data_IF_804113543069
#
_entry.id   IF_804113543069
#
_cell.length_a   1.000
_cell.length_b   1.000
_cell.length_c   1.000
_cell.angle_alpha   90.00
_cell.angle_beta   90.00
_cell.angle_gamma   90.00
#
_symmetry.space_group_name_H-M   'P 1'
#
loop_
_entity.id
_entity.type
_entity.pdbx_description
1 polymer ?
#
# COMPACT_ATOMS: atom_id res chain seq x y z
N UNK A 1 -36.39 -12.30 5.61
CA UNK A 1 -35.29 -10.91 4.97
C UNK A 1 -35.05 -10.29 5.98
N UNK A 2 -33.36 -10.45 5.73
CA UNK A 2 -32.71 -9.75 7.27
C UNK A 2 -32.32 -8.21 6.45
N UNK A 3 -33.71 -6.90 6.88
CA UNK A 3 -33.19 -5.66 6.13
C UNK A 3 -32.32 -4.60 6.59
N UNK A 4 -31.22 -5.69 5.86
CA UNK A 4 -29.72 -4.82 5.85
C UNK A 4 -29.66 -3.90 4.31
N UNK A 5 -29.45 -2.67 5.26
CA UNK A 5 -29.82 -1.45 4.25
C UNK A 5 -28.74 -1.48 3.03
N UNK A 6 -28.37 -1.21 1.68
CA UNK A 6 -27.48 -1.44 0.84
C UNK A 6 -26.64 -0.42 0.69
N UNK A 7 -25.39 -0.42 0.69
CA UNK A 7 -24.45 0.97 1.04
C UNK A 7 -23.70 0.97 -0.80
N UNK A 8 -24.07 1.76 -1.31
CA UNK A 8 -22.90 2.10 -2.24
C UNK A 8 -21.41 2.73 -2.34
N UNK A 9 -21.31 3.27 -0.90
CA UNK A 9 -20.17 3.70 -0.50
C UNK A 9 -19.63 3.75 0.93
N UNK A 10 -18.56 2.74 0.65
CA UNK A 10 -18.37 2.63 2.96
C UNK A 10 -17.24 3.42 3.20
N UNK A 11 -17.38 4.77 2.19
CA UNK A 11 -16.04 5.78 2.54
C UNK A 11 -17.09 7.24 2.98
N UNK A 12 -18.72 6.84 2.54
CA UNK A 12 -18.98 8.37 2.43
C UNK A 12 -19.95 8.49 4.04
N UNK A 13 -19.05 8.14 5.18
CA UNK A 13 -19.47 7.97 6.74
C UNK A 13 -20.29 6.80 7.05
N UNK A 14 -21.17 6.16 6.11
CA UNK A 14 -21.91 5.11 6.30
C UNK A 14 -21.36 3.85 6.14
N UNK A 15 -21.43 3.11 7.44
CA UNK A 15 -20.92 1.48 7.63
C UNK A 15 -21.40 0.17 7.67
N UNK A 16 -22.62 1.03 8.04
CA UNK A 16 -23.59 -0.52 8.28
C UNK A 16 -24.34 -0.50 7.37
N UNK A 17 -23.77 -2.04 6.77
CA UNK A 17 -24.61 -2.30 5.61
C UNK A 17 -24.14 -3.24 5.05
N UNK A 18 -24.93 -3.55 3.39
CA UNK A 18 -24.01 -4.74 2.31
C UNK A 18 -23.76 -3.72 1.18
N UNK A 19 -22.42 -3.92 0.72
CA UNK A 19 -22.55 -3.58 -0.60
C UNK A 19 -21.31 -4.04 -0.95
N UNK A 20 -20.65 -3.89 -2.47
CA UNK A 20 -19.77 -4.14 -3.22
C UNK A 20 -18.47 -3.18 -1.98
N UNK A 21 -17.53 -3.26 -2.49
CA UNK A 21 -16.29 -3.04 -2.34
C UNK A 21 -15.36 -2.41 -3.56
N UNK A 22 -15.31 -1.13 -3.47
CA UNK A 22 -14.65 -0.22 -4.21
C UNK A 22 -13.05 -0.58 -4.15
N UNK A 23 -13.03 -0.83 -5.59
CA UNK A 23 -11.77 -1.61 -6.32
C UNK A 23 -10.72 -0.81 -7.27
N UNK A 24 -9.53 -0.36 -7.36
CA UNK A 24 -8.57 0.12 -8.14
C UNK A 24 -8.40 -0.32 -9.02
N UNK A 25 -9.37 -0.23 -10.25
CA UNK A 25 -9.27 -1.03 -11.64
C UNK A 25 -9.25 -0.33 -12.56
N UNK A 26 -8.94 -0.61 -13.50
CA UNK A 26 -8.89 0.18 -14.94
C UNK A 26 -9.18 -0.40 -16.17
N UNK A 27 -10.32 -0.31 -16.86
CA UNK A 27 -10.28 -1.27 -18.28
C UNK A 27 -10.33 -2.91 -17.61
N UNK A 28 -10.98 -3.69 -16.11
CA UNK A 28 -10.82 -4.74 -16.02
C UNK A 28 -9.51 -5.34 -15.91
N UNK A 29 -8.45 -4.51 -15.38
CA UNK A 29 -7.09 -4.58 -14.84
C UNK A 29 -7.08 -4.10 -13.59
N UNK A 30 -6.20 -4.52 -12.58
CA UNK A 30 -5.40 -3.83 -11.58
C UNK A 30 -5.02 -2.90 -11.41
N UNK A 31 -5.60 -1.50 -11.36
CA UNK A 31 -4.70 -0.30 -11.44
C UNK A 31 -4.02 0.26 -10.28
N UNK A 32 -2.77 -0.50 -10.09
CA UNK A 32 -2.32 0.21 -8.62
C UNK A 32 -1.20 1.23 -9.09
N UNK A 33 -0.72 2.46 -8.19
CA UNK A 33 -0.35 3.73 -8.05
C UNK A 33 1.06 3.33 -9.13
N UNK A 34 1.59 2.55 -9.41
CA UNK A 34 2.82 2.25 -10.19
C UNK A 34 1.57 2.25 -11.57
N UNK A 35 0.70 1.82 -12.12
CA UNK A 35 0.20 1.86 -13.29
C UNK A 35 -0.73 3.65 -13.31
N UNK A 36 -0.49 3.92 -12.42
CA UNK A 36 -1.65 5.02 -12.12
C UNK A 36 -0.96 6.14 -12.43
N UNK A 37 -0.02 5.83 -11.86
CA UNK A 37 1.20 7.64 -11.44
C UNK A 37 1.93 7.27 -12.71
N UNK A 38 3.05 6.17 -11.71
CA UNK A 38 4.32 6.07 -12.32
C UNK A 38 4.57 5.57 -13.96
N UNK A 39 3.92 5.14 -14.31
CA UNK A 39 4.16 4.64 -15.96
C UNK A 39 3.36 5.84 -16.55
N UNK A 40 2.39 6.82 -16.41
CA UNK A 40 2.45 7.58 -17.44
C UNK A 40 3.74 8.92 -16.98
N UNK A 41 4.28 9.20 -16.16
CA UNK A 41 5.49 10.10 -15.73
C UNK A 41 6.88 9.09 -16.23
N UNK A 42 6.88 7.87 -16.91
CA UNK A 42 7.90 7.14 -16.69
C UNK A 42 9.05 8.31 -17.83
N UNK A 43 8.27 8.88 -18.79
CA UNK A 43 9.75 9.32 -19.76
C UNK A 43 9.42 10.81 -19.35
N UNK A 44 9.12 11.22 -18.05
CA UNK A 44 9.85 12.76 -17.80
C UNK A 44 11.20 13.01 -17.27
N UNK A 45 11.99 13.59 -17.97
CA UNK A 45 13.56 13.72 -17.79
C UNK A 45 13.86 14.29 -16.54
N UNK A 46 12.79 14.94 -15.94
CA UNK A 46 12.85 14.90 -14.11
C UNK A 46 12.68 13.84 -12.96
N UNK A 47 12.46 12.81 -14.06
CA UNK A 47 11.75 11.76 -12.64
C UNK A 47 12.71 10.68 -13.14
N UNK A 48 13.58 10.33 -12.18
CA UNK A 48 14.50 9.31 -11.66
C UNK A 48 14.01 7.81 -10.84
N UNK A 49 13.64 6.71 -11.33
CA UNK A 49 13.32 5.64 -10.56
C UNK A 49 14.58 4.63 -10.26
N UNK A 50 14.95 4.49 -9.71
CA UNK A 50 15.97 3.23 -8.81
C UNK A 50 14.83 2.18 -8.13
N UNK A 51 14.88 1.49 -8.90
CA UNK A 51 15.15 -0.32 -7.99
C UNK A 51 15.42 -1.16 -7.28
N UNK A 52 15.20 -2.09 -6.53
CA UNK A 52 16.57 -3.05 -5.96
C UNK A 52 17.14 -1.92 -4.84
N UNK A 53 17.03 -0.73 -4.47
CA UNK A 53 17.33 0.51 -3.77
C UNK A 53 17.04 0.00 -2.76
N UNK A 54 17.70 -0.32 -1.36
CA UNK A 54 17.50 -0.61 0.05
C UNK A 54 17.63 0.61 0.77
N UNK A 55 16.81 1.81 1.17
CA UNK A 55 17.47 2.72 1.65
C UNK A 55 17.72 2.41 3.13
N UNK A 56 19.07 2.72 3.20
CA UNK A 56 19.29 1.98 4.78
C UNK A 56 19.79 3.21 5.74
N UNK A 57 19.98 4.64 5.33
CA UNK A 57 19.92 5.56 6.19
C UNK A 57 19.87 6.98 5.51
N UNK A 58 19.10 8.26 6.54
CA UNK A 58 18.57 9.38 5.80
C UNK A 58 20.07 10.13 6.43
N UNK A 59 20.50 11.24 5.56
CA UNK A 59 21.61 12.11 5.71
C UNK A 59 21.38 13.14 5.78
N UNK A 60 21.77 13.75 7.25
CA UNK A 60 21.59 15.20 7.73
C UNK A 60 23.04 16.29 7.56
N UNK A 61 22.20 17.33 7.59
CA UNK A 61 23.14 18.39 7.76
C UNK A 61 22.84 19.10 8.98
N UNK A 62 23.03 19.11 10.15
CA UNK A 62 22.77 19.95 11.05
C UNK A 62 20.85 19.37 11.27
N UNK A 63 19.84 19.79 11.64
CA UNK A 63 18.81 19.38 11.37
C UNK A 63 17.90 19.25 10.12
N UNK A 64 18.39 19.80 9.27
CA UNK A 64 18.45 19.64 7.68
C UNK A 64 18.39 18.20 7.04
N UNK A 65 17.41 17.33 6.44
CA UNK A 65 17.77 15.92 5.73
C UNK A 65 18.37 16.68 4.37
N UNK A 66 19.26 16.07 3.66
CA UNK A 66 20.27 16.78 2.60
C UNK A 66 20.13 15.24 2.11
N UNK A 67 19.61 14.04 2.06
CA UNK A 67 19.81 12.72 1.00
C UNK A 67 19.27 11.75 2.36
N UNK A 68 19.23 10.55 1.24
CA UNK A 68 19.27 9.59 1.53
C UNK A 68 20.72 8.15 1.13
N UNK A 69 20.77 7.29 1.86
CA UNK A 69 21.87 6.51 1.53
C UNK A 69 21.00 5.28 1.22
N UNK A 70 21.18 4.26 0.37
CA UNK A 70 20.92 2.97 0.15
C UNK A 70 21.61 1.45 -0.48
N UNK A 71 21.86 0.41 -0.41
CA UNK A 71 22.19 -0.56 -1.25
C UNK A 71 21.50 -0.95 -2.21
N UNK A 72 22.47 -1.04 -3.33
CA UNK A 72 22.25 -1.18 -4.83
C UNK A 72 22.95 -2.47 -5.34
N UNK A 73 22.68 -3.33 -5.42
CA UNK A 73 24.09 -4.54 -5.98
C UNK A 73 24.74 -5.01 -5.30
N UNK A 74 24.48 -4.73 -3.75
CA UNK A 74 26.24 -4.85 -3.15
C UNK A 74 27.11 -3.41 -2.72
N UNK A 75 26.09 -1.99 -3.40
CA UNK A 75 27.02 -1.42 -3.34
C UNK A 75 26.67 -0.34 -2.39
N UNK A 76 26.88 0.76 -1.99
CA UNK A 76 26.04 1.96 -1.05
C UNK A 76 26.67 3.17 -2.13
N UNK A 77 25.05 3.64 -2.03
CA UNK A 77 24.40 5.02 -3.07
C UNK A 77 24.58 6.49 -2.05
N UNK A 78 24.65 7.30 -2.01
CA UNK A 78 24.42 8.48 -1.42
C UNK A 78 23.34 9.14 -2.51
N UNK A 79 22.55 9.63 -2.56
CA UNK A 79 21.80 10.61 -3.34
C UNK A 79 21.52 12.02 -2.33
N UNK A 80 21.97 12.90 -2.75
CA UNK A 80 21.30 14.10 -2.31
C UNK A 80 20.17 15.00 -2.96
N UNK A 81 19.31 15.38 -2.15
CA UNK A 81 18.14 15.91 -2.15
C UNK A 81 18.36 17.73 -2.09
N UNK A 82 17.93 18.51 -3.22
CA UNK A 82 18.20 19.96 -2.76
C UNK A 82 16.97 20.35 -2.01
N UNK A 83 16.07 20.05 -1.86
CA UNK A 83 14.96 20.24 -1.19
C UNK A 83 14.23 19.67 -0.23
N UNK A 84 13.62 18.41 -0.29
CA UNK A 84 13.62 17.63 0.82
C UNK A 84 13.82 16.17 0.53
N UNK A 85 13.29 15.23 1.78
CA UNK A 85 13.42 13.89 1.71
C UNK A 85 11.98 13.37 1.98
N UNK A 86 11.06 12.54 1.04
CA UNK A 86 9.60 12.11 1.00
C UNK A 86 9.90 10.92 1.69
N UNK A 87 9.40 10.62 2.69
CA UNK A 87 9.80 8.77 3.32
C UNK A 87 7.97 8.63 2.63
N UNK A 88 7.77 7.43 2.14
CA UNK A 88 6.92 6.84 1.88
C UNK A 88 7.06 5.43 1.99
N UNK A 89 7.63 4.69 2.80
CA UNK A 89 8.46 3.37 2.95
C UNK A 89 7.54 2.45 4.06
N UNK A 90 5.82 2.98 3.95
CA UNK A 90 5.06 2.04 4.85
C UNK A 90 4.76 2.16 6.28
N UNK A 91 3.72 2.19 6.95
CA UNK A 91 3.38 2.16 8.23
C UNK A 91 4.66 1.64 9.36
N UNK A 92 5.19 0.60 8.69
CA UNK A 92 6.60 0.20 9.58
C UNK A 92 8.26 0.57 8.98
N UNK A 93 8.39 0.49 8.15
CA UNK A 93 9.96 1.12 7.31
C UNK A 93 10.11 2.86 7.62
N UNK A 94 8.82 3.56 7.33
CA UNK A 94 9.26 4.82 7.41
C UNK A 94 9.62 5.25 8.98
N UNK A 95 8.55 4.80 10.26
CA UNK A 95 9.33 4.97 11.60
C UNK A 95 10.39 4.24 11.92
N UNK A 96 11.00 3.16 11.03
CA UNK A 96 11.90 2.38 11.33
C UNK A 96 13.43 3.16 10.70
N UNK A 97 13.47 3.97 9.72
CA UNK A 97 14.28 5.16 9.25
C UNK A 97 14.38 6.26 10.14
N UNK A 98 12.94 6.52 10.62
CA UNK A 98 13.23 7.82 11.20
C UNK A 98 14.14 7.43 12.38
N UNK A 99 13.81 6.25 13.14
CA UNK A 99 14.93 5.23 14.50
C UNK A 99 15.90 5.55 14.46
N UNK A 100 16.06 5.21 12.97
CA UNK A 100 17.83 4.76 12.87
C UNK A 100 18.47 5.85 12.62
N UNK A 101 17.85 7.13 12.23
CA UNK A 101 18.20 8.40 11.76
C UNK A 101 18.33 9.32 13.29
N UNK A 102 17.66 8.60 14.62
CA UNK A 102 18.17 9.09 15.73
C UNK A 102 16.73 10.37 15.95
N UNK A 103 15.43 10.24 15.37
CA UNK A 103 14.00 10.42 15.28
C UNK A 103 13.18 9.93 16.30
N UNK A 104 13.11 9.39 16.82
CA UNK A 104 11.86 8.99 18.02
C UNK A 104 11.59 9.07 19.36
N UNK A 105 11.56 7.79 20.28
CA UNK A 105 11.64 8.33 21.74
C UNK A 105 12.66 8.12 22.16
N UNK A 106 13.59 9.11 22.78
CA UNK A 106 15.18 9.58 23.67
C UNK A 106 15.41 8.21 24.08
N UNK A 107 14.70 7.32 24.72
CA UNK A 107 15.03 6.53 25.97
C UNK A 107 15.13 5.07 25.48
N UNK A 108 13.96 5.15 24.21
CA UNK A 108 14.11 3.87 23.44
C UNK A 108 15.30 3.95 22.47
N UNK A 109 15.50 4.92 21.73
CA UNK A 109 16.95 4.85 20.82
C UNK A 109 18.14 5.13 21.76
N UNK A 110 18.04 5.42 22.69
CA UNK A 110 19.70 5.28 23.77
C UNK A 110 19.54 3.71 24.21
N UNK A 111 18.40 2.79 24.57
CA UNK A 111 18.56 1.57 24.83
C UNK A 111 18.92 0.80 23.50
N UNK A 112 18.78 1.27 21.91
CA UNK A 112 19.03 0.43 21.30
C UNK A 112 20.40 0.66 20.39
N UNK A 113 21.21 1.53 21.30
CA UNK A 113 22.34 1.87 21.33
C UNK A 113 22.64 3.14 20.02
N UNK A 114 21.07 4.13 19.51
CA UNK A 114 21.17 5.00 18.50
C UNK A 114 21.07 6.54 19.45
N UNK A 115 21.98 7.56 18.88
CA UNK A 115 22.17 8.59 19.22
C UNK A 115 20.88 9.19 19.26
N UNK A 116 19.94 10.10 19.93
CA UNK A 116 18.92 10.83 19.86
C UNK A 116 19.43 11.99 19.64
N UNK A 117 18.74 12.44 17.95
CA UNK A 117 18.95 14.18 17.06
C UNK A 117 17.98 14.62 17.56
N UNK A 118 16.56 13.74 17.78
CA UNK A 118 15.29 14.71 17.99
C UNK A 118 14.66 13.60 18.34
N UNK A 119 14.06 14.35 20.06
CA UNK A 119 12.98 13.57 20.14
C UNK A 119 11.51 13.77 19.71
N UNK A 120 10.79 12.82 19.23
CA UNK A 120 9.68 12.53 19.03
C UNK A 120 9.37 11.37 19.19
N UNK A 121 8.29 11.25 20.54
CA UNK A 121 7.90 9.83 21.33
C UNK A 121 6.55 9.31 20.30
N UNK A 122 6.10 9.77 19.27
CA UNK A 122 4.66 9.36 18.32
C UNK A 122 5.36 8.20 17.64
N UNK A 123 6.84 8.44 17.28
CA UNK A 123 7.56 7.59 16.12
C UNK A 123 7.39 6.10 16.09
N UNK A 124 6.86 5.66 15.34
CA UNK A 124 6.62 4.05 15.51
C UNK A 124 5.29 3.89 16.67
N UNK A 125 4.76 4.80 16.99
CA UNK A 125 3.60 4.13 18.10
C UNK A 125 2.26 4.49 17.64
N UNK A 126 1.26 4.03 18.07
CA UNK A 126 0.15 3.84 17.51
C UNK A 126 -0.28 3.03 16.46
N UNK A 127 0.65 2.08 16.06
CA UNK A 127 0.59 1.39 14.86
C UNK A 127 -0.78 0.43 14.73
N UNK A 128 -1.74 0.71 13.76
CA UNK A 128 -3.04 0.28 13.87
C UNK A 128 -3.36 -1.27 12.50
N UNK A 129 -3.95 -2.06 12.63
CA UNK A 129 -4.70 -2.31 11.42
C UNK A 129 -6.49 -2.77 11.74
N UNK A 130 -6.74 -3.20 10.40
CA UNK A 130 -7.90 -3.55 10.55
C UNK A 130 -8.85 -5.03 10.87
N UNK A 131 -9.56 -4.65 12.25
CA UNK A 131 -9.68 -5.95 12.50
C UNK A 131 -10.76 -6.40 11.01
N UNK A 132 -10.86 -7.57 10.70
CA UNK A 132 -11.03 -8.45 9.71
C UNK A 132 -12.08 -9.90 10.16
N UNK A 133 -13.23 -9.41 10.21
CA UNK A 133 -14.25 -10.95 10.55
C UNK A 133 -14.44 -11.62 9.68
N UNK A 134 -14.45 -12.69 8.86
CA UNK A 134 -15.25 -13.25 7.83
C UNK A 134 -16.12 -14.50 8.54
N UNK A 135 -17.49 -13.77 7.57
CA UNK A 135 -18.38 -14.46 7.59
C UNK A 135 -19.15 -15.15 6.30
N UNK A 136 -18.87 -16.82 6.63
CA UNK A 136 -19.47 -17.84 5.50
C UNK A 136 -20.78 -18.01 5.93
N UNK A 137 -21.43 -17.79 5.21
CA UNK A 137 -22.57 -18.72 4.81
C UNK A 137 -23.04 -19.61 3.64
N UNK A 138 -23.89 -21.02 3.99
CA UNK A 138 -24.44 -21.93 2.94
C UNK A 138 -25.36 -20.86 2.66
N UNK A 139 -25.39 -20.84 0.97
CA UNK A 139 -27.21 -20.42 0.50
C UNK A 139 -27.39 -21.84 -0.24
N UNK A 140 -28.91 -21.98 -0.10
CA UNK A 140 -29.53 -22.93 -0.38
C UNK A 140 -29.99 -22.65 -1.69
N UNK A 141 -29.50 -21.85 -2.97
CA UNK A 141 -29.72 -21.71 -4.12
C UNK A 141 -28.24 -21.46 -4.96
N UNK A 142 -27.77 -22.20 -5.97
CA UNK A 142 -26.91 -21.91 -6.53
C UNK A 142 -26.75 -20.24 -7.60
N UNK A 143 -26.55 -19.60 -6.82
CA UNK A 143 -26.35 -18.12 -6.92
C UNK A 143 -24.96 -17.34 -6.55
N UNK A 144 -23.95 -18.07 -6.20
CA UNK A 144 -22.60 -17.94 -5.91
C UNK A 144 -21.93 -18.08 -7.17
N UNK A 145 -20.62 -17.24 -6.84
CA UNK A 145 -19.49 -17.65 -7.94
C UNK A 145 -19.07 -18.89 -7.85
N UNK A 146 -19.02 -19.64 -6.60
CA UNK A 146 -18.52 -20.90 -6.42
C UNK A 146 -19.47 -21.64 -7.71
N UNK A 147 -20.75 -21.99 -7.44
CA UNK A 147 -21.40 -22.51 -8.57
C UNK A 147 -20.56 -22.38 -9.62
N UNK A 148 -20.70 -21.02 -10.60
CA UNK A 148 -20.18 -20.84 -11.87
C UNK A 148 -18.96 -21.51 -12.09
N UNK A 149 -17.99 -21.12 -10.82
CA UNK A 149 -16.36 -21.94 -10.71
C UNK A 149 -16.05 -23.31 -10.69
N UNK A 150 -17.34 -24.16 -10.34
CA UNK A 150 -17.20 -25.59 -10.31
C UNK A 150 -17.25 -26.55 -11.28
N UNK A 151 -17.69 -25.40 -12.62
CA UNK A 151 -17.46 -26.34 -13.79
C UNK A 151 -16.58 -25.38 -14.81
N UNK A 152 -16.09 -26.25 -15.79
CA UNK A 152 -15.21 -25.82 -17.15
C UNK A 152 -15.70 -24.91 -17.53
N UNK A 153 -17.18 -25.12 -18.34
CA UNK A 153 -17.94 -24.65 -19.11
C UNK A 153 -18.44 -22.84 -18.66
N UNK A 154 -18.51 -22.61 -16.77
CA UNK A 154 -18.77 -21.79 -16.14
C UNK A 154 -17.34 -21.01 -16.40
N UNK A 155 -15.83 -21.66 -16.10
CA UNK A 155 -14.81 -20.79 -16.03
C UNK A 155 -14.26 -20.55 -17.32
N UNK A 156 -14.56 -20.87 -18.57
CA UNK A 156 -14.98 -20.60 -20.05
C UNK A 156 -16.00 -19.41 -19.73
N UNK A 157 -16.44 -19.27 -19.76
CA UNK A 157 -17.97 -18.41 -19.98
C UNK A 157 -17.00 -16.83 -19.14
N UNK A 158 -16.81 -16.90 -17.80
CA UNK A 158 -16.08 -16.05 -17.18
C UNK A 158 -15.11 -15.57 -17.87
N UNK A 159 -13.79 -16.54 -18.67
CA UNK A 159 -12.54 -16.12 -18.83
C UNK A 159 -13.24 -15.08 -20.53
N UNK A 160 -14.15 -15.52 -21.45
CA UNK A 160 -14.56 -15.35 -22.73
C UNK A 160 -15.00 -13.88 -21.92
N UNK A 161 -16.40 -13.88 -21.60
CA UNK A 161 -16.17 -12.47 -20.69
C UNK A 161 -15.90 -11.12 -20.12
N UNK A 162 -14.13 -11.73 -19.50
CA UNK A 162 -13.26 -10.60 -19.32
C UNK A 162 -12.32 -10.42 -20.43
N UNK A 163 -12.03 -11.35 -21.65
CA UNK A 163 -11.52 -10.77 -23.02
C UNK A 163 -12.14 -10.05 -23.63
N UNK A 164 -13.52 -10.65 -23.90
CA UNK A 164 -14.29 -9.43 -24.92
C UNK A 164 -14.85 -8.12 -24.14
N UNK A 165 -15.32 -8.09 -22.71
CA UNK A 165 -16.18 -7.00 -22.70
C UNK A 165 -14.99 -6.26 -21.35
N UNK A 166 -13.80 -7.03 -20.70
CA UNK A 166 -13.52 -6.59 -19.57
C UNK A 166 -14.17 -6.23 -18.22
N UNK A 167 -15.26 -7.15 -18.11
CA UNK A 167 -16.18 -6.77 -17.42
C UNK A 167 -16.62 -8.56 -16.79
N UNK A 168 -17.17 -8.49 -15.54
CA UNK A 168 -17.61 -9.83 -14.66
C UNK A 168 -16.54 -9.63 -13.67
N UNK A 169 -17.03 -11.66 -13.06
CA UNK A 169 -15.88 -11.48 -11.82
C UNK A 169 -14.49 -11.69 -12.39
N UNK A 170 -13.66 -11.26 -12.53
CA UNK A 170 -12.08 -11.43 -12.91
C UNK A 170 -11.95 -9.65 -13.64
N UNK A 171 -12.93 -8.58 -13.70
CA UNK A 171 -12.54 -7.36 -13.61
C UNK A 171 -12.25 -6.91 -12.48
#
# INVERSE_FOLDING_TARGET
TCAVPHVKDFNDGRQEGVGYFQLSTRKGFRCSTAVAYLKPARNRTNLTVETDAQVTRLVFEGKRATGVQYNQRGQSVEVKANREVILSAGAIQSPQLLMLAGIGNTDHLRRMGINSRQHLPGVGENLQDHLQFRLMYEVSQPITLNDTLNSLFGKAKIGMQWIWNRSGPLA
#
